data_IF_051545185023
#
_entry.id   IF_051545185023
#
_cell.length_a   1.000
_cell.length_b   1.000
_cell.length_c   1.000
_cell.angle_alpha   90.00
_cell.angle_beta   90.00
_cell.angle_gamma   90.00
#
_symmetry.space_group_name_H-M   'P 1'
#
loop_
_entity.id
_entity.type
_entity.pdbx_description
1 polymer ?
#
# COMPACT_ATOMS: atom_id res chain seq x y z
N UNK A 1 23.80 -13.65 26.30
CA UNK A 1 23.26 -12.21 26.25
C UNK A 1 21.41 -11.64 26.59
N UNK A 2 21.33 -11.64 27.32
CA UNK A 2 20.31 -11.81 28.50
C UNK A 2 18.77 -11.17 27.52
N UNK A 3 18.04 -12.60 27.19
CA UNK A 3 16.31 -12.29 26.69
C UNK A 3 15.81 -10.58 27.38
N UNK A 4 15.86 -10.45 28.11
CA UNK A 4 15.14 -9.15 29.15
C UNK A 4 15.11 -7.90 28.16
N UNK A 5 15.99 -7.94 27.55
CA UNK A 5 16.18 -6.56 26.63
C UNK A 5 15.36 -6.56 25.26
N UNK A 6 15.00 -7.75 24.69
CA UNK A 6 14.71 -7.48 23.43
C UNK A 6 12.66 -7.50 23.58
N UNK A 7 12.51 -7.99 24.48
CA UNK A 7 10.88 -7.78 24.80
C UNK A 7 10.95 -6.55 24.97
N UNK A 8 12.04 -5.86 25.66
CA UNK A 8 11.25 -4.30 25.80
C UNK A 8 11.35 -3.19 24.43
N UNK A 9 12.38 -3.58 23.98
CA UNK A 9 12.27 -3.37 22.60
C UNK A 9 11.02 -3.69 21.76
N UNK A 10 11.13 -4.33 21.37
CA UNK A 10 9.60 -5.07 21.06
C UNK A 10 8.03 -4.04 21.54
N UNK A 11 8.30 -4.61 22.43
CA UNK A 11 7.33 -3.95 23.42
C UNK A 11 7.17 -1.98 23.17
N UNK A 12 8.59 -1.91 22.81
CA UNK A 12 8.71 -0.09 23.55
C UNK A 12 8.58 0.07 21.39
N UNK A 13 8.93 -0.38 20.23
CA UNK A 13 8.88 -0.09 18.85
C UNK A 13 7.62 -0.13 18.59
N UNK A 14 7.12 -0.94 19.18
CA UNK A 14 5.07 -1.77 19.04
C UNK A 14 4.25 -0.93 19.50
N UNK A 15 4.81 -0.25 20.48
CA UNK A 15 4.46 1.14 21.64
C UNK A 15 4.63 2.44 21.32
N UNK A 16 4.69 2.96 19.90
CA UNK A 16 5.23 4.18 19.85
C UNK A 16 3.94 5.01 20.20
N UNK A 17 3.95 6.14 20.57
CA UNK A 17 2.89 7.06 21.33
C UNK A 17 1.50 6.93 20.73
N UNK A 18 1.34 7.17 18.79
CA UNK A 18 0.35 7.11 18.38
C UNK A 18 0.19 5.68 18.20
N UNK A 19 0.66 5.03 18.16
CA UNK A 19 0.09 3.32 17.98
C UNK A 19 -0.36 2.74 18.90
N UNK A 20 -0.35 3.33 20.31
CA UNK A 20 -1.18 3.30 21.51
C UNK A 20 -2.66 2.84 21.25
N UNK A 21 -2.90 3.53 20.47
CA UNK A 21 -4.46 3.84 19.71
C UNK A 21 -4.92 2.52 19.74
N UNK A 22 -4.27 1.51 19.15
CA UNK A 22 -4.66 0.09 19.00
C UNK A 22 -5.29 -0.89 19.97
N UNK A 23 -4.68 -0.23 21.18
CA UNK A 23 -4.94 -0.89 22.59
C UNK A 23 -6.36 -0.16 22.55
N UNK A 24 -7.24 0.68 22.31
CA UNK A 24 -8.54 1.30 22.53
C UNK A 24 -9.10 0.96 21.63
N UNK A 25 -8.89 0.99 19.96
CA UNK A 25 -9.65 0.39 18.91
C UNK A 25 -9.82 -0.14 18.58
N UNK A 26 -8.66 -1.31 18.68
CA UNK A 26 -9.20 -2.84 18.25
C UNK A 26 -10.37 -2.84 19.36
N UNK A 27 -10.58 -3.10 20.63
CA UNK A 27 -11.39 -3.47 21.53
C UNK A 27 -12.22 -2.33 21.84
N UNK A 28 -12.24 -1.37 21.32
CA UNK A 28 -13.87 -0.28 20.77
C UNK A 28 -14.30 -0.89 19.48
N UNK A 29 -14.02 -1.42 18.31
CA UNK A 29 -14.52 -1.82 17.42
C UNK A 29 -15.19 -3.31 18.06
N UNK A 30 -14.69 -4.29 18.75
CA UNK A 30 -15.12 -5.26 19.17
C UNK A 30 -16.32 -4.91 20.21
N UNK A 31 -16.41 -4.27 20.95
CA UNK A 31 -17.19 -4.27 22.13
C UNK A 31 -18.32 -3.27 21.61
N UNK A 32 -18.43 -2.59 20.52
CA UNK A 32 -19.25 -2.16 19.58
C UNK A 32 -20.19 -3.07 18.85
N UNK A 33 -19.71 -4.28 18.65
CA UNK A 33 -20.27 -5.44 18.18
C UNK A 33 -21.21 -6.07 19.34
N UNK A 34 -20.52 -6.42 20.51
CA UNK A 34 -20.94 -7.02 21.80
C UNK A 34 -22.17 -5.81 22.54
N UNK A 35 -22.00 -5.06 22.07
CA UNK A 35 -22.67 -3.50 22.63
C UNK A 35 -24.64 -3.37 21.58
N UNK A 36 -23.92 -4.04 20.78
CA UNK A 36 -25.30 -3.40 19.61
C UNK A 36 -25.51 -2.01 19.73
N UNK A 37 -24.18 -1.00 19.51
CA UNK A 37 -24.04 0.10 18.94
C UNK A 37 -24.18 0.31 17.32
N UNK A 38 -24.39 1.63 17.20
CA UNK A 38 -24.71 2.00 15.56
C UNK A 38 -23.17 1.62 14.69
N UNK A 39 -23.74 0.51 13.48
CA UNK A 39 -22.66 -0.13 12.96
C UNK A 39 -21.69 0.95 12.15
N UNK A 40 -22.16 2.26 11.98
CA UNK A 40 -20.77 3.34 11.66
C UNK A 40 -19.63 3.43 12.82
N UNK A 41 -19.97 3.25 13.83
CA UNK A 41 -19.12 3.06 15.29
C UNK A 41 -18.19 2.36 15.07
N UNK A 42 -18.88 0.98 14.91
CA UNK A 42 -18.04 0.01 15.11
C UNK A 42 -17.10 -0.19 13.55
N UNK A 43 -17.40 0.36 12.87
CA UNK A 43 -16.44 0.48 11.53
C UNK A 43 -15.87 1.44 11.41
N UNK A 44 -15.95 2.93 11.65
CA UNK A 44 -15.20 3.70 12.22
C UNK A 44 -14.22 3.90 13.27
N UNK A 45 -14.34 2.76 14.20
CA UNK A 45 -13.40 2.09 15.45
C UNK A 45 -12.50 1.11 14.25
N UNK A 46 -12.76 0.15 13.77
CA UNK A 46 -12.33 -0.66 13.07
C UNK A 46 -11.47 0.09 11.62
N UNK A 47 -11.74 1.03 10.79
CA UNK A 47 -11.18 1.52 9.89
C UNK A 47 -9.87 2.25 10.54
N UNK A 48 -10.59 2.81 11.76
CA UNK A 48 -9.18 3.79 12.37
C UNK A 48 -8.21 3.01 12.93
N UNK A 49 -8.22 1.66 13.52
CA UNK A 49 -7.58 0.66 13.91
C UNK A 49 -6.43 0.30 12.86
N UNK A 50 -6.55 0.34 11.56
CA UNK A 50 -6.24 -0.16 10.79
C UNK A 50 -4.95 1.08 10.51
N UNK A 51 -4.97 2.26 10.42
CA UNK A 51 -3.92 3.00 10.10
C UNK A 51 -2.55 2.51 10.93
N UNK A 52 -2.46 2.66 12.63
CA UNK A 52 -1.86 2.17 13.22
C UNK A 52 -1.30 0.81 12.87
N UNK A 53 -1.99 0.22 12.89
CA UNK A 53 -1.61 -1.48 12.29
C UNK A 53 -0.66 -1.54 11.11
N UNK A 54 -1.38 -0.68 9.99
CA UNK A 54 -0.52 -0.97 8.88
C UNK A 54 0.73 -0.09 9.13
N UNK A 55 0.94 0.72 9.57
CA UNK A 55 2.36 1.66 9.82
C UNK A 55 3.30 0.84 10.67
N UNK A 56 2.47 -0.23 11.61
CA UNK A 56 3.39 -1.15 12.66
C UNK A 56 3.75 -2.31 11.77
N UNK A 57 3.31 -2.68 10.75
CA UNK A 57 3.16 -3.86 9.51
C UNK A 57 4.13 -3.43 8.82
N UNK A 58 4.47 -2.14 8.52
CA UNK A 58 5.54 -1.05 7.51
C UNK A 58 7.18 -1.73 8.22
N UNK A 59 6.81 -1.15 9.37
CA UNK A 59 8.09 -0.98 10.06
C UNK A 59 8.64 -2.29 10.02
N UNK A 60 7.66 -3.27 10.56
CA UNK A 60 8.35 -4.80 11.03
C UNK A 60 9.13 -5.17 9.50
N UNK A 61 7.91 -4.75 8.44
CA UNK A 61 8.60 -5.31 6.88
C UNK A 61 9.88 -5.13 7.01
N UNK A 62 10.04 -3.47 6.70
CA UNK A 62 11.82 -2.76 6.26
C UNK A 62 11.95 -3.68 7.54
N UNK A 63 12.03 -3.91 8.52
CA UNK A 63 13.22 -4.12 9.30
C UNK A 63 13.35 -5.76 8.89
N UNK A 64 12.35 -6.33 8.52
CA UNK A 64 12.66 -7.94 8.06
C UNK A 64 13.37 -7.73 6.76
N UNK A 65 13.11 -7.09 5.85
CA UNK A 65 13.55 -6.93 4.67
C UNK A 65 15.11 -6.66 4.79
N UNK A 66 15.92 -5.82 6.03
CA UNK A 66 17.31 -5.35 6.08
C UNK A 66 17.37 -6.67 6.07
N UNK A 67 17.46 -7.75 6.82
CA UNK A 67 18.05 -8.98 7.13
C UNK A 67 18.31 -10.08 6.49
N UNK A 68 17.20 -10.22 5.34
CA UNK A 68 17.18 -11.25 3.93
C UNK A 68 17.65 -10.83 2.77
N UNK A 69 18.57 -9.53 2.60
CA UNK A 69 19.18 -8.97 1.85
C UNK A 69 18.30 -9.03 0.59
N UNK A 70 18.46 -7.94 -0.28
CA UNK A 70 18.34 -6.85 -1.11
C UNK A 70 16.90 -7.42 -2.28
N UNK A 71 17.37 -8.71 -2.61
CA UNK A 71 16.39 -9.04 -3.45
C UNK A 71 15.15 -9.94 -3.14
N UNK A 72 15.30 -10.63 -2.03
CA UNK A 72 14.16 -11.48 -1.07
C UNK A 72 13.51 -10.41 -0.33
N UNK A 73 14.24 -9.05 0.29
CA UNK A 73 13.58 -7.80 1.20
C UNK A 73 12.84 -7.06 0.21
N UNK A 74 13.34 -6.81 -1.12
CA UNK A 74 12.57 -6.19 -2.17
C UNK A 74 11.20 -7.19 -2.44
N UNK A 75 11.23 -8.54 -2.81
CA UNK A 75 9.88 -9.18 -2.65
C UNK A 75 9.13 -8.98 -1.66
N UNK A 76 9.88 -9.43 -0.28
CA UNK A 76 8.75 -9.21 0.99
C UNK A 76 8.17 -7.87 1.08
N UNK A 77 9.27 -6.45 0.61
CA UNK A 77 8.22 -5.22 0.99
C UNK A 77 7.32 -5.30 -0.55
N UNK A 78 7.39 -6.05 -1.35
CA UNK A 78 6.65 -5.80 -2.55
C UNK A 78 4.95 -5.91 -1.86
N UNK A 79 4.96 -7.75 -1.46
CA UNK A 79 4.07 -8.22 -0.57
C UNK A 79 3.64 -8.05 0.53
N UNK A 80 4.35 -7.60 1.37
CA UNK A 80 3.94 -7.30 3.15
C UNK A 80 3.44 -6.27 2.62
N UNK A 81 4.06 -4.79 2.13
CA UNK A 81 3.48 -3.68 2.06
C UNK A 81 2.60 -3.14 1.70
N UNK A 82 1.79 -4.25 0.98
CA UNK A 82 0.23 -4.17 0.36
C UNK A 82 -0.39 -5.18 0.80
N UNK A 83 -0.09 -6.08 1.98
CA UNK A 83 -0.21 -7.09 2.51
C UNK A 83 -1.92 -7.28 3.37
N UNK A 84 -1.68 -5.33 3.36
CA UNK A 84 -3.12 -5.21 4.42
C UNK A 84 -4.42 -5.05 3.55
N UNK A 85 -4.11 -4.34 2.19
CA UNK A 85 -4.79 -4.12 1.43
C UNK A 85 -5.39 -5.63 0.59
N UNK A 86 -4.34 -6.41 0.40
CA UNK A 86 -4.59 -8.15 0.03
C UNK A 86 -5.68 -8.63 0.58
N UNK A 87 -5.11 -8.84 2.17
CA UNK A 87 -6.28 -9.17 3.05
C UNK A 87 -7.88 -8.59 3.27
N UNK A 88 -7.78 -7.61 3.27
CA UNK A 88 -8.70 -6.91 3.16
C UNK A 88 -9.71 -7.09 1.81
N UNK A 89 -9.45 -7.33 0.18
CA UNK A 89 -9.88 -7.46 -0.45
C UNK A 89 -10.45 -9.24 -0.70
N UNK A 90 -9.70 -9.76 -0.28
CA UNK A 90 -9.98 -11.17 -0.36
C UNK A 90 -10.75 -11.65 1.02
N UNK A 91 -10.97 -10.84 2.04
CA UNK A 91 -12.30 -11.08 2.72
C UNK A 91 -13.36 -10.17 2.27
N UNK A 92 -13.40 -9.10 1.94
CA UNK A 92 -14.54 -8.69 1.53
C UNK A 92 -14.82 -9.72 0.03
N UNK A 93 -14.05 -10.37 -0.86
CA UNK A 93 -14.61 -10.71 -1.73
C UNK A 93 -15.54 -12.09 -1.50
N UNK A 94 -14.92 -12.70 -0.53
CA UNK A 94 -15.61 -13.75 0.70
C UNK A 94 -16.60 -13.36 1.08
N UNK A 95 -17.10 -12.13 1.27
CA UNK A 95 -18.57 -11.49 2.43
C UNK A 95 -19.46 -11.06 0.83
N UNK A 96 -18.66 -11.29 -0.77
CA UNK A 96 -19.64 -11.12 -2.01
C UNK A 96 -19.61 -9.73 -1.70
N UNK A 97 -18.47 -8.57 -1.43
CA UNK A 97 -18.18 -7.01 -1.37
C UNK A 97 -17.57 -6.60 -2.29
N UNK A 98 -18.03 -7.31 -4.14
CA UNK A 98 -17.21 -6.95 -5.19
C UNK A 98 -16.95 -5.42 -5.56
N UNK A 99 -17.83 -4.63 -5.22
CA UNK A 99 -17.83 -3.03 -5.54
C UNK A 99 -16.98 -2.30 -4.42
N UNK A 100 -16.91 -2.89 -3.09
CA UNK A 100 -16.03 -2.57 -2.10
C UNK A 100 -14.50 -2.82 -2.78
N UNK A 101 -14.58 -3.71 -3.20
CA UNK A 101 -12.64 -4.32 -3.69
C UNK A 101 -12.27 -3.69 -4.86
N UNK A 102 -13.32 -3.43 -6.14
CA UNK A 102 -13.53 -2.60 -6.94
C UNK A 102 -12.98 -0.86 -6.03
N UNK A 103 -13.60 -0.75 -5.52
CA UNK A 103 -13.87 1.06 -4.87
C UNK A 103 -12.28 0.84 -3.99
N UNK A 104 -12.17 0.10 -3.02
CA UNK A 104 -10.81 0.24 -2.86
C UNK A 104 -9.55 0.02 -3.53
N UNK A 105 -9.23 -0.72 -4.35
CA UNK A 105 -8.25 -1.27 -5.43
C UNK A 105 -7.83 0.22 -6.15
N UNK A 106 -8.81 0.88 -6.81
CA UNK A 106 -9.14 2.35 -7.37
C UNK A 106 -9.15 3.41 -6.12
N UNK A 107 -9.70 3.38 -5.19
CA UNK A 107 -8.80 4.53 -4.10
C UNK A 107 -7.24 3.86 -3.95
N UNK A 108 -6.65 2.90 -3.77
CA UNK A 108 -5.48 2.72 -3.42
C UNK A 108 -4.31 3.48 -4.36
N UNK A 109 -5.03 3.26 -5.94
CA UNK A 109 -4.18 4.02 -6.85
C UNK A 109 -4.71 5.75 -6.75
N UNK A 110 -5.49 6.19 -6.68
CA UNK A 110 -5.77 7.18 -6.76
C UNK A 110 -4.88 8.15 -5.44
N UNK A 111 -5.18 7.25 -4.44
CA UNK A 111 -4.47 7.77 -3.00
C UNK A 111 -3.19 8.06 -2.84
N UNK A 112 -2.65 6.37 -3.64
CA UNK A 112 -0.85 6.64 -3.91
C UNK A 112 -0.20 8.03 -4.50
N UNK A 113 -1.22 8.17 -5.62
CA UNK A 113 -0.62 8.74 -7.20
C UNK A 113 -0.82 10.17 -6.89
N UNK A 114 -2.46 10.82 -5.73
CA UNK A 114 -2.48 12.35 -5.77
C UNK A 114 -2.32 12.66 -4.39
N UNK A 115 -2.71 11.59 -3.40
CA UNK A 115 -2.78 12.17 -1.86
C UNK A 115 -1.23 11.56 -1.29
N UNK A 116 -0.89 10.44 -1.83
CA UNK A 116 0.30 10.26 -0.45
C UNK A 116 1.78 11.15 -1.81
N UNK A 117 2.01 10.98 -2.89
CA UNK A 117 2.79 11.59 -3.72
C UNK A 117 2.68 13.11 -3.68
N UNK A 118 1.12 13.83 -4.21
CA UNK A 118 1.26 15.29 -3.72
C UNK A 118 1.68 15.96 -2.47
N UNK A 119 0.89 15.09 -1.44
CA UNK A 119 1.57 15.35 -0.08
C UNK A 119 3.18 15.33 0.28
N UNK A 120 3.54 14.42 -0.38
CA UNK A 120 5.10 13.75 -0.36
C UNK A 120 5.97 14.76 -1.10
N UNK A 121 5.28 15.48 -2.41
CA UNK A 121 6.02 16.30 -3.70
C UNK A 121 6.00 18.03 -2.83
N UNK A 122 4.69 18.00 -2.25
CA UNK A 122 4.50 19.29 -1.67
C UNK A 122 5.54 19.50 -0.38
N UNK A 123 5.40 18.71 0.56
CA UNK A 123 6.25 18.50 1.70
C UNK A 123 7.66 18.84 1.39
N UNK A 124 8.18 17.97 0.70
CA UNK A 124 9.52 17.66 0.06
C UNK A 124 10.05 19.03 -0.19
N UNK A 125 8.94 19.78 -0.84
CA UNK A 125 9.01 20.88 -1.90
C UNK A 125 9.12 22.40 -1.47
N UNK A 126 8.16 22.85 -0.30
CA UNK A 126 8.24 23.71 0.60
C UNK A 126 9.52 24.61 1.29
N UNK A 127 11.00 23.76 1.04
CA UNK A 127 12.29 24.51 1.17
C UNK A 127 13.02 24.44 -0.08
N UNK A 128 12.75 24.18 -1.11
CA UNK A 128 13.37 23.69 -2.02
C UNK A 128 12.66 23.80 -3.67
N UNK A 129 13.15 24.75 -4.43
CA UNK A 129 12.73 25.16 -5.45
C UNK A 129 12.23 23.87 -6.55
N UNK A 130 13.57 22.57 -6.62
CA UNK A 130 13.52 21.71 -7.30
C UNK A 130 13.52 20.50 -6.30
N UNK A 131 12.91 19.21 -6.84
CA UNK A 131 13.12 18.28 -6.36
C UNK A 131 13.45 17.10 -7.42
N UNK A 132 14.71 16.79 -7.21
CA UNK A 132 15.90 15.79 -7.59
C UNK A 132 15.42 14.21 -7.68
N UNK A 133 15.06 13.50 -8.79
CA UNK A 133 15.06 12.31 -8.94
C UNK A 133 15.76 11.48 -10.07
N UNK A 134 15.66 10.34 -10.01
CA UNK A 134 16.95 9.37 -11.13
C UNK A 134 15.16 9.10 -12.29
N UNK A 135 15.87 9.59 -13.60
CA UNK A 135 14.99 10.00 -14.12
C UNK A 135 15.17 8.69 -15.22
N UNK A 136 15.98 7.35 -14.79
CA UNK A 136 15.46 6.11 -15.03
C UNK A 136 14.67 5.56 -14.50
N UNK A 137 14.88 5.65 -13.61
CA UNK A 137 13.80 5.17 -12.20
C UNK A 137 12.31 5.53 -12.21
N UNK A 138 12.25 7.29 -12.52
CA UNK A 138 10.93 7.67 -12.44
C UNK A 138 10.32 7.61 -13.95
N UNK A 139 11.12 6.90 -15.24
CA UNK A 139 11.00 6.91 -16.44
C UNK A 139 10.27 5.55 -16.54
N UNK A 140 10.75 4.10 -16.15
CA UNK A 140 10.43 2.83 -16.16
C UNK A 140 8.94 2.75 -15.03
N UNK A 141 9.00 3.66 -13.94
CA UNK A 141 8.09 3.00 -12.63
C UNK A 141 6.95 3.79 -13.52
N UNK A 142 6.75 5.39 -13.99
CA UNK A 142 5.72 5.63 -14.44
C UNK A 142 5.12 5.11 -15.82
N UNK A 143 6.06 5.02 -16.84
CA UNK A 143 5.39 3.65 -17.95
C UNK A 143 4.64 2.59 -17.65
N UNK A 144 5.18 1.84 -16.31
CA UNK A 144 4.96 0.49 -15.66
C UNK A 144 3.30 0.89 -15.42
N UNK A 145 3.25 2.20 -14.66
CA UNK A 145 1.92 2.84 -14.31
C UNK A 145 0.98 3.08 -15.19
N UNK A 146 1.91 3.59 -16.15
CA UNK A 146 0.85 3.82 -17.07
C UNK A 146 -0.29 2.98 -18.17
N UNK A 147 0.74 2.03 -18.25
CA UNK A 147 0.26 0.65 -18.48
C UNK A 147 -0.57 0.13 -18.03
N UNK A 148 -0.19 0.15 -16.39
CA UNK A 148 -0.99 -0.93 -15.64
C UNK A 148 -2.53 0.13 -14.84
N UNK A 149 -2.88 1.62 -15.11
CA UNK A 149 -3.80 1.89 -15.40
C UNK A 149 -4.83 1.45 -16.47
N UNK A 150 -3.99 2.22 -17.57
CA UNK A 150 -4.65 2.03 -18.99
C UNK A 150 -5.32 0.39 -19.05
N UNK A 151 -4.46 -0.30 -18.48
CA UNK A 151 -5.25 -1.82 -18.94
C UNK A 151 -6.40 -2.29 -17.96
N UNK A 152 -6.12 -2.10 -16.91
CA UNK A 152 -7.63 -2.06 -15.83
C UNK A 152 -8.66 -1.48 -15.94
N UNK A 153 -8.39 0.07 -16.90
CA UNK A 153 -9.53 0.51 -16.90
C UNK A 153 -10.29 -0.01 -18.52
N UNK A 154 -9.40 -1.21 -19.10
CA UNK A 154 -10.17 -1.50 -20.28
C UNK A 154 -11.39 -1.99 -20.42
N UNK A 155 -11.13 -2.66 -19.24
CA UNK A 155 -12.42 -3.89 -19.42
C UNK A 155 -13.64 -3.27 -18.68
N UNK A 156 -13.23 -1.76 -18.25
CA UNK A 156 -14.94 -1.04 -18.41
C UNK A 156 -15.10 -0.13 -19.33
N UNK A 157 -14.44 0.39 -20.38
CA UNK A 157 -14.38 0.94 -20.88
C UNK A 157 -15.14 0.15 -22.15
N UNK A 158 -14.87 -1.20 -22.53
CA UNK A 158 -15.23 -1.94 -23.91
C UNK A 158 -16.87 -2.48 -22.59
N UNK A 159 -17.41 -2.45 -21.82
CA UNK A 159 -18.78 -2.87 -21.16
C UNK A 159 -19.30 -1.73 -21.72
N UNK A 160 -18.60 -0.64 -21.06
CA UNK A 160 -19.26 0.74 -21.19
C UNK A 160 -20.02 1.04 -22.54
N UNK A 161 -19.13 0.72 -23.66
CA UNK A 161 -18.87 0.92 -24.95
C UNK A 161 -20.02 -0.01 -25.88
N UNK A 162 -19.97 -1.02 -25.19
CA UNK A 162 -21.03 -2.02 -25.64
C UNK A 162 -22.34 -2.43 -25.88
N UNK A 163 -22.28 -2.24 -23.99
CA UNK A 163 -23.30 -2.47 -23.08
C UNK A 163 -24.37 -1.18 -22.46
N UNK A 164 -23.81 -0.08 -22.83
CA UNK A 164 -24.28 1.41 -23.05
C UNK A 164 -24.44 1.30 -21.03
N UNK A 165 -23.78 0.22 -19.88
CA UNK A 165 -24.20 0.15 -18.69
C UNK A 165 -22.81 -0.74 -17.69
N UNK A 166 -23.09 -0.67 -16.52
CA UNK A 166 -22.26 -0.92 -16.05
C UNK A 166 -22.89 -2.35 -14.74
N UNK A 167 -24.35 -3.00 -14.96
CA UNK A 167 -24.75 -3.58 -14.23
C UNK A 167 -24.37 -4.58 -14.05
N UNK A 168 -23.68 -5.42 -15.46
CA UNK A 168 -24.08 -6.86 -15.83
C UNK A 168 -22.44 -7.22 -16.72
N UNK A 169 -21.66 -7.85 -15.74
CA UNK A 169 -20.67 -8.71 -16.89
C UNK A 169 -20.95 -9.87 -17.22
N UNK A 170 -21.44 -9.55 -18.84
CA UNK A 170 -21.89 -10.81 -18.90
C UNK A 170 -20.26 -12.16 -19.33
N UNK A 171 -20.39 -13.11 -19.71
CA UNK A 171 -19.20 -13.84 -19.77
C UNK A 171 -17.88 -13.18 -20.27
N UNK A 172 -18.36 -12.93 -21.72
CA UNK A 172 -17.02 -11.84 -21.91
C UNK A 172 -16.24 -10.92 -21.97
N UNK A 173 -16.91 -9.80 -20.80
CA UNK A 173 -16.52 -8.93 -20.05
C UNK A 173 -15.41 -9.80 -18.72
N UNK A 174 -16.22 -10.96 -18.18
CA UNK A 174 -14.89 -11.44 -17.24
C UNK A 174 -14.14 -12.10 -17.97
N UNK A 175 -14.13 -13.20 -18.90
CA UNK A 175 -12.58 -13.04 -19.80
C UNK A 175 -12.15 -12.24 -20.27
N UNK A 176 -12.56 -10.84 -20.99
CA UNK A 176 -11.50 -10.16 -20.99
C UNK A 176 -11.10 -9.58 -19.89
N UNK A 177 -11.73 -9.32 -18.55
CA UNK A 177 -10.80 -9.01 -17.09
C UNK A 177 -9.99 -10.10 -16.74
N UNK A 178 -10.11 -11.22 -16.98
CA UNK A 178 -8.98 -12.65 -16.65
C UNK A 178 -7.68 -12.58 -17.70
N UNK A 179 -8.02 -12.49 -19.15
CA UNK A 179 -7.01 -11.40 -19.59
C UNK A 179 -6.35 -10.62 -19.46
N UNK A 180 -6.96 -9.42 -19.64
CA UNK A 180 -6.04 -8.08 -18.06
C UNK A 180 -5.39 -8.24 -17.37
N UNK A 181 -6.22 -9.31 -16.62
CA UNK A 181 -5.62 -9.49 -15.08
C UNK A 181 -4.23 -10.83 -15.33
N UNK A 182 -4.37 -11.61 -16.39
CA UNK A 182 -3.11 -12.01 -16.72
C UNK A 182 -1.98 -11.45 -17.37
N UNK A 183 -1.82 -10.44 -18.12
CA UNK A 183 -1.32 -9.45 -19.09
C UNK A 183 -0.50 -8.42 -17.72
N UNK A 184 -1.57 -7.91 -16.73
CA UNK A 184 -0.70 -6.95 -15.54
C UNK A 184 0.02 -8.01 -14.83
N UNK A 185 -0.20 -9.13 -14.41
CA UNK A 185 0.46 -10.22 -13.64
C UNK A 185 1.91 -10.69 -14.78
N UNK A 186 1.96 -10.56 -15.73
CA UNK A 186 3.07 -11.10 -16.19
C UNK A 186 3.77 -9.57 -16.29
N UNK A 187 3.48 -8.65 -16.66
CA UNK A 187 4.04 -7.46 -16.74
C UNK A 187 4.78 -6.89 -15.39
N UNK A 188 4.31 -7.47 -14.12
CA UNK A 188 4.56 -7.17 -12.74
C UNK A 188 5.84 -8.44 -12.82
N UNK A 189 5.58 -9.37 -12.75
CA UNK A 189 6.49 -10.40 -12.68
C UNK A 189 8.15 -10.06 -13.60
N UNK A 190 7.82 -9.80 -14.55
CA UNK A 190 8.86 -9.14 -15.87
C UNK A 190 9.40 -7.53 -14.98
N UNK A 191 9.13 -6.87 -14.69
CA UNK A 191 9.78 -5.52 -13.84
C UNK A 191 10.08 -6.06 -12.73
N UNK A 192 10.03 -7.37 -12.24
CA UNK A 192 10.24 -7.68 -10.85
C UNK A 192 12.00 -8.07 -11.58
N UNK A 193 12.23 -9.03 -12.83
CA UNK A 193 13.17 -9.47 -13.24
C UNK A 193 14.15 -8.06 -13.75
N UNK A 194 13.68 -7.12 -14.51
CA UNK A 194 14.20 -6.02 -14.78
C UNK A 194 14.42 -5.15 -13.58
N UNK A 195 14.15 -5.01 -12.72
CA UNK A 195 14.53 -4.50 -10.99
C UNK A 195 15.39 -5.28 -10.47
N UNK A 196 15.56 -6.33 -10.01
CA UNK A 196 16.39 -7.42 -9.58
C UNK A 196 17.41 -8.01 -10.38
N UNK A 197 17.27 -8.21 -11.58
CA UNK A 197 18.33 -9.02 -12.22
C UNK A 197 19.03 -7.77 -13.32
N UNK A 198 18.24 -7.54 -14.02
CA UNK A 198 18.78 -6.48 -15.21
C UNK A 198 19.51 -5.56 -15.22
N UNK A 199 18.24 -4.95 -14.26
CA UNK A 199 19.03 -2.75 -13.85
C UNK A 199 19.30 -2.74 -12.73
N UNK A 200 19.79 -3.94 -11.78
CA UNK A 200 19.94 -3.76 -10.54
C UNK A 200 20.89 -2.74 -10.00
N UNK A 201 21.93 -1.97 -10.59
CA UNK A 201 22.77 -0.86 -10.62
C UNK A 201 21.78 0.53 -10.67
N UNK A 202 20.83 0.42 -11.20
CA UNK A 202 19.97 1.71 -11.30
C UNK A 202 19.25 1.68 -10.31
N UNK A 203 19.07 0.68 -10.00
CA UNK A 203 17.72 0.35 -8.13
C UNK A 203 18.73 0.50 -6.92
N UNK A 204 19.79 0.04 -7.00
CA UNK A 204 20.63 -0.05 -5.44
C UNK A 204 21.09 1.14 -5.30
N UNK A 205 21.12 2.27 -6.27
CA UNK A 205 22.11 3.65 -5.63
C UNK A 205 20.85 4.89 -4.77
N UNK A 206 19.93 4.21 -4.71
CA UNK A 206 18.99 4.38 -3.58
C UNK A 206 18.98 4.11 -2.33
N UNK A 207 20.12 3.92 -2.13
CA UNK A 207 20.31 3.54 -0.93
C UNK A 207 19.55 4.26 0.55
N UNK A 208 18.84 4.00 0.96
CA UNK A 208 17.69 4.92 2.37
C UNK A 208 19.09 5.33 3.35
N UNK A 209 19.76 6.38 2.84
CA UNK A 209 20.11 7.00 4.14
C UNK A 209 18.71 7.60 5.12
N UNK A 210 18.80 6.86 5.98
CA UNK A 210 17.29 7.35 6.78
C UNK A 210 17.96 8.45 7.36
N UNK A 211 16.86 9.65 6.95
CA UNK A 211 17.32 11.15 7.14
C UNK A 211 17.09 11.54 8.75
N UNK A 212 17.80 11.62 8.96
CA UNK A 212 17.84 12.06 10.48
C UNK A 212 16.77 13.24 10.72
N UNK A 213 16.02 13.35 10.59
CA UNK A 213 15.05 14.60 10.86
C UNK A 213 15.34 14.96 12.35
N UNK A 214 16.19 16.45 12.26
CA UNK A 214 16.21 17.29 13.20
C UNK A 214 15.20 17.45 13.94
N UNK A 215 15.35 17.23 15.35
CA UNK A 215 14.09 16.99 16.36
C UNK A 215 13.19 18.56 16.62
N UNK A 216 13.54 19.65 15.91
CA UNK A 216 13.09 20.47 15.65
C UNK A 216 11.75 20.91 14.79
N UNK A 217 12.51 19.90 13.38
CA UNK A 217 11.91 19.80 12.25
C UNK A 217 10.28 19.03 12.54
N UNK A 218 10.70 18.17 13.75
CA UNK A 218 9.67 17.08 13.95
C UNK A 218 8.22 17.51 14.92
N UNK A 219 8.54 19.08 15.70
CA UNK A 219 7.92 19.52 16.36
C UNK A 219 7.21 20.75 15.49
N UNK A 220 7.49 20.55 14.32
CA UNK A 220 6.95 21.96 13.47
C UNK A 220 5.70 21.28 12.63
N UNK A 221 5.80 20.02 12.38
CA UNK A 221 5.15 19.34 11.61
C UNK A 221 3.98 18.08 12.38
N UNK A 222 3.82 17.76 13.80
CA UNK A 222 3.02 18.02 14.53
C UNK A 222 2.38 19.23 15.23
#
# INVERSE_FOLDING_TARGET
MPRSSAWKEAIRFSLGHWRISILVLIPAAALSRSLHLHPVIGFGAAAAALVPLASLLGDATEQLAGHIGATAGGLLNATLGNLAELIFGVIALWGGHTEVVKASLTGSIIGNLLLVFGLAAFLGGLRREKLSFNRVAVGANTSMLFLAVVALVMPALFQLSVSGTLESAGLKIERLSLWTALVLLLSYFSSFIFMFRTHRSVFRGASFETPSIRKSTAVTVL
#
